data_IF_223498312611
#
_entry.id   IF_223498312611
#
_cell.length_a   1.000
_cell.length_b   1.000
_cell.length_c   1.000
_cell.angle_alpha   90.00
_cell.angle_beta   90.00
_cell.angle_gamma   90.00
#
_symmetry.space_group_name_H-M   'P 1'
#
loop_
_entity.id
_entity.type
_entity.pdbx_description
1 polymer ?
#
# COMPACT_ATOMS: atom_id res chain seq x y z
N UNK A 1 19.94 11.70 -16.00
CA UNK A 1 18.73 11.49 -16.69
C UNK A 1 19.14 10.28 -17.40
N UNK A 2 18.11 9.09 -17.11
CA UNK A 2 18.00 7.66 -18.29
C UNK A 2 17.06 8.67 -18.43
N UNK A 3 17.40 8.51 -20.28
CA UNK A 3 16.91 9.13 -21.42
C UNK A 3 15.31 8.78 -21.75
N UNK A 4 14.70 10.08 -21.51
CA UNK A 4 13.24 9.88 -22.00
C UNK A 4 12.86 9.53 -23.38
N UNK A 5 14.28 9.85 -24.35
CA UNK A 5 13.92 9.13 -25.55
C UNK A 5 14.21 7.51 -26.12
N UNK A 6 14.19 6.58 -25.08
CA UNK A 6 14.40 5.56 -25.29
C UNK A 6 12.79 4.94 -24.90
N UNK A 7 11.81 6.04 -24.25
CA UNK A 7 10.57 4.86 -23.75
C UNK A 7 9.98 5.37 -25.29
N UNK A 8 9.40 6.03 -26.16
CA UNK A 8 9.14 5.81 -27.47
C UNK A 8 9.76 4.28 -27.93
N UNK A 9 10.76 4.38 -28.23
CA UNK A 9 10.83 2.57 -28.64
C UNK A 9 10.80 1.64 -28.29
N UNK A 10 11.54 1.60 -27.02
CA UNK A 10 10.64 0.34 -26.07
C UNK A 10 9.01 0.51 -26.25
N UNK A 11 8.72 1.79 -25.92
CA UNK A 11 7.18 1.14 -26.25
C UNK A 11 6.48 0.79 -27.49
N UNK A 12 7.06 1.06 -28.83
CA UNK A 12 6.95 0.64 -29.66
C UNK A 12 7.21 -0.84 -30.05
N UNK A 13 8.28 -1.51 -29.73
CA UNK A 13 8.50 -2.95 -29.65
C UNK A 13 7.62 -3.76 -28.97
N UNK A 14 7.07 -2.97 -27.77
CA UNK A 14 6.46 -3.85 -26.62
C UNK A 14 5.40 -3.95 -27.28
N UNK A 15 4.32 -2.64 -28.11
CA UNK A 15 3.35 -2.95 -28.83
C UNK A 15 3.19 -3.43 -30.30
N UNK A 16 4.36 -3.70 -30.65
CA UNK A 16 4.55 -4.59 -31.67
C UNK A 16 4.53 -6.09 -31.83
N UNK A 17 5.29 -6.39 -30.29
CA UNK A 17 4.82 -7.67 -29.52
C UNK A 17 3.77 -8.19 -29.95
N UNK A 18 2.83 -7.12 -28.82
CA UNK A 18 1.51 -7.38 -28.80
C UNK A 18 0.52 -7.67 -29.42
N UNK A 19 1.03 -6.92 -30.59
CA UNK A 19 0.53 -7.33 -32.07
C UNK A 19 0.47 -8.52 -32.71
N UNK A 20 2.03 -9.17 -32.86
CA UNK A 20 2.42 -10.10 -33.09
C UNK A 20 1.63 -11.53 -32.39
N UNK A 21 0.89 -11.20 -31.31
CA UNK A 21 1.09 -12.30 -30.57
C UNK A 21 -0.47 -12.73 -30.45
N UNK A 22 -1.54 -11.78 -30.63
CA UNK A 22 -2.65 -11.63 -31.41
C UNK A 22 -3.11 -11.93 -32.54
N UNK A 23 -2.01 -11.30 -33.50
CA UNK A 23 -1.98 -11.94 -34.86
C UNK A 23 -1.69 -13.71 -34.96
N UNK A 24 -1.01 -14.33 -34.66
CA UNK A 24 -1.11 -15.60 -34.06
C UNK A 24 -2.20 -16.46 -33.42
N UNK A 25 -3.43 -15.68 -32.85
CA UNK A 25 -4.43 -16.26 -32.40
C UNK A 25 -3.77 -16.51 -30.38
N UNK A 26 -3.17 -15.92 -29.92
CA UNK A 26 -2.92 -15.35 -28.51
C UNK A 26 -3.47 -14.69 -27.88
N UNK A 27 -3.30 -14.88 -26.92
CA UNK A 27 -3.99 -13.82 -25.69
C UNK A 27 -2.87 -13.18 -25.05
N UNK A 28 -2.26 -11.52 -25.50
CA UNK A 28 -1.37 -11.30 -24.16
C UNK A 28 -2.35 -10.65 -22.88
N UNK A 29 -3.38 -10.93 -22.92
CA UNK A 29 -4.55 -10.52 -22.09
C UNK A 29 -5.76 -11.49 -21.49
N UNK A 30 -5.39 -12.98 -21.28
CA UNK A 30 -6.22 -13.69 -21.24
C UNK A 30 -7.18 -13.74 -19.83
N UNK A 31 -8.55 -14.08 -19.61
CA UNK A 31 -9.29 -14.20 -18.85
C UNK A 31 -8.63 -14.47 -17.32
N UNK A 32 -7.86 -15.74 -17.49
CA UNK A 32 -7.75 -16.09 -16.37
C UNK A 32 -6.55 -16.97 -17.15
N UNK A 33 -5.30 -17.34 -15.90
CA UNK A 33 -4.02 -18.02 -16.16
C UNK A 33 -4.06 -18.99 -14.89
N UNK A 34 -3.67 -20.06 -15.06
CA UNK A 34 -2.99 -21.11 -13.98
C UNK A 34 -2.72 -20.54 -13.28
N UNK A 35 -3.22 -20.46 -11.38
CA UNK A 35 -2.20 -20.32 -10.15
C UNK A 35 -2.79 -21.17 -8.93
N UNK A 36 -1.72 -22.08 -8.88
CA UNK A 36 -2.60 -23.01 -7.83
C UNK A 36 -1.97 -22.58 -6.34
N UNK A 37 -0.76 -21.98 -6.26
CA UNK A 37 -0.27 -21.35 -4.74
C UNK A 37 0.32 -19.93 -5.19
N UNK A 38 0.25 -19.54 -4.02
CA UNK A 38 1.39 -17.82 -4.13
C UNK A 38 2.79 -17.88 -3.84
N UNK A 39 3.26 -16.89 -4.55
CA UNK A 39 5.06 -17.39 -3.96
C UNK A 39 5.27 -17.35 -2.65
N UNK A 40 4.59 -16.82 -1.60
CA UNK A 40 4.95 -16.83 -0.09
C UNK A 40 4.52 -18.41 0.12
N UNK A 41 3.51 -18.81 -0.26
CA UNK A 41 3.33 -20.27 0.03
C UNK A 41 4.13 -21.18 -0.55
N UNK A 42 4.95 -21.23 -1.81
CA UNK A 42 5.63 -21.67 -2.22
C UNK A 42 7.02 -21.38 -1.04
N UNK A 43 7.91 -20.41 -0.93
CA UNK A 43 8.83 -20.39 -0.34
C UNK A 43 8.36 -20.65 1.18
N UNK A 44 7.27 -20.98 1.53
CA UNK A 44 7.04 -21.31 3.34
C UNK A 44 6.93 -23.14 3.09
N UNK A 45 6.47 -23.17 2.22
CA UNK A 45 6.20 -24.56 2.22
C UNK A 45 7.56 -25.44 2.01
N UNK A 46 8.55 -25.06 1.31
CA UNK A 46 9.64 -25.61 0.52
C UNK A 46 10.81 -24.99 1.28
N UNK A 47 11.29 -24.22 2.53
CA UNK A 47 11.86 -23.73 3.12
C UNK A 47 13.14 -24.06 3.61
N UNK A 48 12.82 -25.96 3.48
CA UNK A 48 14.03 -26.24 4.32
C UNK A 48 14.14 -27.22 3.42
N UNK A 49 14.00 -27.11 1.90
CA UNK A 49 14.59 -28.07 0.75
C UNK A 49 15.59 -28.44 0.52
N UNK A 50 16.94 -29.24 0.07
CA UNK A 50 18.23 -29.84 0.27
C UNK A 50 18.43 -29.14 -1.24
N UNK A 51 19.84 -28.63 -1.08
CA UNK A 51 20.07 -28.30 -2.91
C UNK A 51 20.56 -29.49 -3.55
N UNK A 52 19.92 -29.03 -4.57
CA UNK A 52 19.75 -29.67 -6.29
C UNK A 52 18.52 -30.95 -5.96
N UNK A 53 17.58 -30.26 -5.20
CA UNK A 53 16.03 -31.37 -5.01
C UNK A 53 15.27 -31.17 -6.38
N UNK A 54 14.89 -32.20 -6.90
CA UNK A 54 13.35 -32.14 -7.75
C UNK A 54 12.25 -32.87 -7.31
N UNK A 55 11.22 -32.38 -6.84
CA UNK A 55 10.27 -32.45 -5.88
C UNK A 55 9.51 -33.63 -6.23
N UNK A 56 9.15 -33.47 -7.17
CA UNK A 56 7.77 -34.36 -8.16
C UNK A 56 6.61 -33.29 -8.07
N UNK A 57 6.27 -31.96 -7.00
CA UNK A 57 5.46 -31.50 -7.47
C UNK A 57 5.45 -30.23 -7.98
N UNK A 58 3.91 -30.26 -8.50
CA UNK A 58 3.78 -29.74 -9.85
C UNK A 58 3.00 -28.58 -9.48
N UNK A 59 3.06 -27.23 -9.77
CA UNK A 59 2.35 -26.46 -9.19
C UNK A 59 2.17 -24.89 -10.40
N UNK A 60 1.35 -24.12 -10.55
CA UNK A 60 1.62 -22.99 -11.00
C UNK A 60 0.92 -21.38 -10.55
N UNK A 61 2.37 -20.98 -10.66
CA UNK A 61 2.18 -19.75 -10.10
C UNK A 61 2.32 -18.76 -10.87
N UNK A 62 2.06 -17.56 -10.73
CA UNK A 62 1.79 -15.85 -11.27
C UNK A 62 2.56 -14.88 -11.06
N UNK A 63 3.50 -14.27 -11.64
CA UNK A 63 4.35 -13.27 -11.11
C UNK A 63 4.87 -12.26 -12.10
N UNK A 64 4.78 -11.14 -11.67
CA UNK A 64 5.79 -10.21 -12.72
C UNK A 64 7.35 -10.44 -12.86
N UNK A 65 7.59 -10.68 -14.46
CA UNK A 65 9.32 -10.55 -14.49
C UNK A 65 10.20 -9.47 -14.14
N UNK A 66 10.98 -9.09 -13.31
CA UNK A 66 11.64 -8.73 -12.49
C UNK A 66 13.29 -8.70 -13.15
N UNK A 67 13.18 -9.72 -13.22
CA UNK A 67 14.84 -10.26 -13.90
C UNK A 67 14.86 -11.09 -14.96
N UNK A 68 15.63 -11.26 -15.99
CA UNK A 68 15.34 -12.47 -17.21
C UNK A 68 16.50 -12.50 -17.63
N UNK A 69 17.02 -13.69 -17.77
CA UNK A 69 18.62 -14.04 -18.39
C UNK A 69 18.33 -15.52 -19.24
N UNK A 70 18.73 -15.38 -20.79
CA UNK A 70 18.53 -16.19 -21.37
C UNK A 70 19.94 -16.54 -22.16
N UNK A 71 20.35 -18.12 -21.85
CA UNK A 71 21.51 -18.46 -22.48
C UNK A 71 20.61 -19.71 -23.62
N UNK A 72 21.80 -20.22 -24.06
CA UNK A 72 21.37 -21.35 -25.52
C UNK A 72 19.93 -21.69 -25.33
N UNK A 73 19.92 -23.29 -24.67
CA UNK A 73 19.22 -24.17 -24.05
C UNK A 73 18.44 -23.77 -22.63
N UNK A 74 18.81 -22.68 -22.09
CA UNK A 74 18.04 -22.94 -20.48
C UNK A 74 17.47 -20.75 -20.29
N UNK A 75 16.50 -20.82 -20.11
CA UNK A 75 16.55 -19.57 -19.53
C UNK A 75 15.69 -19.19 -18.15
N UNK A 76 16.27 -17.97 -17.97
CA UNK A 76 16.22 -18.00 -16.26
C UNK A 76 15.05 -16.46 -16.20
N UNK A 77 13.99 -16.62 -15.35
CA UNK A 77 13.42 -15.32 -14.44
C UNK A 77 13.40 -15.69 -13.28
N UNK A 78 13.48 -14.25 -12.56
CA UNK A 78 12.62 -14.37 -11.22
C UNK A 78 11.44 -13.67 -11.20
N UNK A 79 10.34 -13.75 -10.59
CA UNK A 79 9.19 -13.61 -10.59
C UNK A 79 8.55 -12.89 -9.67
N UNK A 80 8.30 -11.98 -9.43
CA UNK A 80 7.60 -11.03 -8.48
C UNK A 80 5.98 -10.69 -8.14
N UNK A 81 5.78 -11.38 -7.33
CA UNK A 81 4.24 -11.19 -6.70
C UNK A 81 4.26 -9.87 -5.86
N UNK A 82 2.55 -9.47 -6.18
CA UNK A 82 2.34 -8.33 -5.44
C UNK A 82 2.54 -8.15 -3.82
N UNK A 83 2.76 -8.57 -2.98
CA UNK A 83 3.63 -8.58 -1.98
C UNK A 83 5.15 -8.66 -1.66
N UNK A 84 5.60 -8.50 -3.20
CA UNK A 84 6.89 -8.72 -3.00
C UNK A 84 7.67 -9.57 -2.88
N UNK A 85 7.34 -10.66 -2.55
CA UNK A 85 8.03 -12.26 -2.52
C UNK A 85 8.62 -12.61 -4.20
N UNK A 86 9.91 -13.40 -4.21
CA UNK A 86 10.10 -13.53 -5.76
C UNK A 86 10.38 -15.37 -5.27
N UNK A 87 10.18 -15.67 -6.90
CA UNK A 87 10.64 -16.87 -6.92
C UNK A 87 11.36 -17.02 -8.50
N UNK A 88 12.13 -17.81 -8.31
CA UNK A 88 12.79 -18.25 -9.75
C UNK A 88 12.32 -19.09 -10.48
N UNK A 89 12.15 -18.63 -11.66
CA UNK A 89 11.49 -19.79 -12.80
C UNK A 89 12.82 -20.04 -13.83
N UNK A 90 12.62 -21.35 -14.09
CA UNK A 90 13.84 -22.12 -14.90
C UNK A 90 12.80 -22.71 -16.31
N UNK A 91 13.33 -22.32 -17.37
CA UNK A 91 12.80 -22.61 -18.62
C UNK A 91 13.85 -23.23 -19.58
N UNK A 92 14.46 -25.05 -19.44
CA UNK A 92 14.86 -25.76 -20.44
C UNK A 92 14.45 -26.30 -21.67
N UNK A 93 14.91 -26.18 -22.05
CA UNK A 93 14.69 -26.51 -23.61
C UNK A 93 14.29 -28.11 -24.25
N UNK A 94 14.83 -29.30 -22.85
CA UNK A 94 14.11 -30.18 -22.82
C UNK A 94 12.84 -30.95 -22.29
N UNK A 95 12.41 -29.65 -21.19
CA UNK A 95 11.12 -29.73 -20.71
C UNK A 95 10.27 -28.63 -20.91
N UNK A 96 10.10 -27.58 -21.70
CA UNK A 96 9.07 -26.69 -22.17
C UNK A 96 9.38 -26.62 -23.85
N UNK A 97 10.47 -27.50 -24.71
CA UNK A 97 10.62 -27.74 -25.70
C UNK A 97 11.06 -26.07 -26.61
N UNK A 98 11.36 -26.71 -28.09
CA UNK A 98 11.97 -25.85 -28.78
C UNK A 98 11.12 -24.44 -28.84
N UNK A 99 9.62 -24.78 -29.06
CA UNK A 99 8.89 -23.51 -29.76
C UNK A 99 8.69 -22.65 -28.78
N UNK A 100 8.17 -23.14 -27.27
CA UNK A 100 7.85 -22.16 -26.62
C UNK A 100 9.48 -21.59 -25.85
N UNK A 101 10.57 -22.27 -25.90
CA UNK A 101 11.37 -21.54 -24.94
C UNK A 101 11.80 -20.35 -26.43
N UNK A 102 11.67 -20.39 -27.63
CA UNK A 102 12.09 -19.52 -28.43
C UNK A 102 10.93 -18.30 -28.31
N UNK A 103 9.26 -18.47 -28.35
CA UNK A 103 8.50 -17.71 -27.64
C UNK A 103 9.27 -16.55 -26.09
N UNK A 104 9.06 -17.65 -25.21
CA UNK A 104 9.95 -17.06 -23.90
C UNK A 104 11.14 -15.75 -24.26
N UNK A 105 12.13 -16.42 -25.01
CA UNK A 105 13.19 -15.36 -25.25
C UNK A 105 12.22 -14.01 -26.05
N UNK A 106 11.89 -14.43 -27.07
CA UNK A 106 11.54 -12.95 -28.52
C UNK A 106 10.51 -12.36 -27.75
N UNK A 107 9.24 -12.77 -26.56
CA UNK A 107 8.07 -12.38 -26.67
C UNK A 107 8.21 -12.00 -25.03
N UNK A 108 8.39 -12.43 -24.20
CA UNK A 108 8.87 -11.73 -23.11
C UNK A 108 9.52 -10.97 -22.05
N UNK A 109 9.40 -9.78 -21.84
CA UNK A 109 9.88 -8.46 -21.75
C UNK A 109 9.77 -8.42 -20.26
N UNK A 110 11.06 -8.06 -19.76
CA UNK A 110 10.95 -7.28 -17.89
C UNK A 110 9.86 -6.36 -17.62
N UNK A 111 8.82 -6.81 -17.00
CA UNK A 111 7.77 -6.44 -16.75
C UNK A 111 6.11 -6.88 -16.56
N UNK A 112 6.77 -7.92 -17.85
CA UNK A 112 5.45 -8.61 -18.50
C UNK A 112 5.18 -9.59 -17.01
N UNK A 113 3.70 -9.88 -16.75
CA UNK A 113 3.10 -10.73 -15.80
C UNK A 113 3.48 -12.07 -16.67
N UNK A 114 3.40 -13.12 -15.90
CA UNK A 114 3.42 -14.47 -16.91
C UNK A 114 2.74 -15.27 -15.42
N UNK A 115 2.33 -16.69 -16.20
CA UNK A 115 1.89 -17.62 -15.02
C UNK A 115 2.78 -18.83 -15.68
N UNK A 116 3.50 -19.47 -14.53
CA UNK A 116 4.36 -20.50 -14.85
C UNK A 116 4.01 -21.62 -14.33
N UNK A 117 3.42 -23.01 -14.88
CA UNK A 117 3.47 -24.28 -14.43
C UNK A 117 4.31 -25.44 -14.53
N UNK A 118 5.12 -25.88 -13.24
CA UNK A 118 6.12 -26.42 -13.47
C UNK A 118 6.56 -27.46 -12.14
N UNK A 119 7.54 -28.26 -12.23
CA UNK A 119 7.63 -28.84 -10.38
C UNK A 119 8.80 -27.69 -10.01
N UNK A 120 8.49 -28.00 -8.55
CA UNK A 120 9.25 -26.95 -7.68
C UNK A 120 10.90 -28.12 -7.59
N UNK A 121 11.65 -27.17 -7.36
CA UNK A 121 12.75 -27.58 -7.38
C UNK A 121 13.59 -26.86 -6.29
N UNK A 122 15.09 -27.10 -5.86
CA UNK A 122 16.20 -26.54 -6.04
C UNK A 122 17.02 -26.33 -6.77
N UNK A 123 17.39 -25.56 -7.64
CA UNK A 123 19.19 -25.37 -8.63
C UNK A 123 20.24 -26.19 -7.45
N UNK A 124 21.35 -26.98 -8.66
CA UNK A 124 22.53 -26.36 -7.98
C UNK A 124 23.29 -25.32 -7.02
N UNK A 125 22.78 -24.49 -7.05
CA UNK A 125 23.22 -23.60 -6.20
C UNK A 125 22.20 -23.00 -4.76
N UNK A 126 21.33 -24.21 -5.21
CA UNK A 126 20.09 -23.63 -4.00
C UNK A 126 19.23 -22.88 -4.09
N UNK A 127 19.08 -21.95 -4.87
CA UNK A 127 18.07 -21.43 -5.79
C UNK A 127 16.51 -21.88 -5.62
N UNK A 128 16.09 -21.92 -5.09
CA UNK A 128 14.15 -22.45 -4.64
C UNK A 128 13.75 -22.00 -6.62
N UNK A 129 13.22 -22.66 -7.10
CA UNK A 129 12.71 -22.38 -8.61
C UNK A 129 11.23 -23.53 -8.47
N UNK A 130 10.77 -22.75 -9.86
CA UNK A 130 9.93 -23.73 -10.44
C UNK A 130 10.55 -24.04 -11.97
N UNK A 131 10.76 -25.46 -12.12
CA UNK A 131 11.01 -25.60 -13.45
C UNK A 131 9.84 -25.85 -14.13
N UNK A 132 10.19 -25.34 -15.32
CA UNK A 132 8.98 -24.82 -15.72
C UNK A 132 8.46 -26.32 -17.65
N UNK A 133 6.90 -26.61 -17.28
CA UNK A 133 6.75 -27.56 -18.21
C UNK A 133 5.93 -26.48 -19.74
N UNK A 134 5.59 -25.32 -18.89
CA UNK A 134 4.67 -24.35 -19.77
C UNK A 134 4.67 -23.04 -18.87
N UNK A 135 3.86 -22.29 -19.76
CA UNK A 135 4.07 -20.96 -19.47
C UNK A 135 2.95 -20.28 -20.28
N UNK A 136 2.38 -18.89 -19.59
CA UNK A 136 1.59 -18.29 -20.25
C UNK A 136 1.24 -17.11 -19.95
N UNK A 137 1.27 -15.92 -20.80
CA UNK A 137 1.52 -14.70 -20.40
C UNK A 137 -0.11 -14.06 -20.03
N UNK A 138 0.23 -13.43 -18.75
CA UNK A 138 -1.06 -13.19 -18.28
C UNK A 138 -1.27 -11.54 -18.35
N UNK A 139 -0.27 -10.90 -18.28
CA UNK A 139 -0.56 -9.52 -19.14
C UNK A 139 1.04 -8.73 -19.24
N UNK A 140 0.62 -8.29 -20.94
CA UNK A 140 1.75 -8.23 -21.64
C UNK A 140 2.20 -6.26 -21.13
N UNK A 141 3.30 -6.05 -20.10
CA UNK A 141 3.60 -4.97 -20.45
C UNK A 141 3.98 -3.87 -21.59
N UNK A 142 3.50 -2.90 -22.03
CA UNK A 142 3.53 -2.28 -22.72
C UNK A 142 4.84 -1.09 -22.46
N UNK A 143 4.61 -0.43 -20.94
CA UNK A 143 6.29 0.09 -20.73
C UNK A 143 7.15 -0.05 -19.86
N UNK A 144 8.10 -0.08 -19.57
CA UNK A 144 8.78 -0.99 -19.14
C UNK A 144 8.91 -0.94 -17.62
N UNK A 145 9.77 -1.23 -16.60
CA UNK A 145 9.71 -0.48 -15.39
C UNK A 145 11.02 0.12 -15.34
N UNK A 146 11.30 1.43 -14.32
CA UNK A 146 12.47 1.72 -13.98
C UNK A 146 13.17 0.85 -14.01
N UNK A 147 14.64 1.51 -14.17
CA UNK A 147 15.79 1.12 -14.08
C UNK A 147 16.37 0.89 -12.79
N UNK A 148 16.78 -0.15 -11.73
CA UNK A 148 16.80 -0.90 -10.32
C UNK A 148 17.88 0.68 -9.99
N UNK A 149 18.83 0.76 -10.94
CA UNK A 149 19.60 1.96 -10.65
C UNK A 149 19.32 3.32 -10.56
N UNK A 150 18.01 3.87 -10.79
CA UNK A 150 18.02 5.28 -11.38
C UNK A 150 16.53 5.42 -10.25
N UNK A 151 17.33 5.85 -9.25
CA UNK A 151 15.67 5.88 -8.04
C UNK A 151 14.68 7.12 -8.59
N UNK A 152 13.32 6.91 -7.94
CA UNK A 152 11.97 7.66 -8.33
C UNK A 152 12.37 8.59 -7.78
N UNK A 153 12.32 9.55 -8.39
CA UNK A 153 11.78 11.56 -7.49
C UNK A 153 10.52 10.87 -6.67
N UNK A 154 10.79 12.41 -5.84
CA UNK A 154 9.27 11.76 -4.91
C UNK A 154 8.27 12.25 -5.52
N UNK A 155 8.27 13.61 -6.51
CA UNK A 155 6.87 13.75 -7.15
C UNK A 155 7.02 12.37 -8.26
N UNK A 156 7.41 11.49 -8.93
CA UNK A 156 6.96 10.38 -9.65
C UNK A 156 6.80 9.13 -8.80
N UNK A 157 7.00 9.18 -7.72
CA UNK A 157 6.42 8.39 -6.57
C UNK A 157 4.99 8.24 -6.53
N UNK A 158 4.80 9.45 -6.13
CA UNK A 158 3.09 10.29 -5.92
C UNK A 158 2.09 10.32 -7.52
N UNK A 159 2.78 10.51 -8.39
CA UNK A 159 2.24 9.91 -9.49
C UNK A 159 2.09 8.87 -10.73
N UNK A 160 2.91 7.91 -10.08
CA UNK A 160 2.82 6.56 -10.31
C UNK A 160 3.25 5.49 -9.15
N UNK A 161 2.24 5.50 -8.53
CA UNK A 161 2.62 4.66 -7.08
C UNK A 161 2.21 3.49 -7.76
N UNK A 162 1.54 2.64 -8.36
CA UNK A 162 1.40 1.45 -9.09
C UNK A 162 3.41 1.43 -9.40
N UNK A 163 4.06 2.20 -10.23
CA UNK A 163 5.38 1.97 -10.00
C UNK A 163 6.28 1.55 -9.21
N UNK A 164 5.99 2.71 -8.35
CA UNK A 164 6.72 3.06 -6.77
C UNK A 164 6.42 1.54 -5.51
N UNK A 165 5.06 0.69 -5.83
CA UNK A 165 4.29 -0.44 -5.23
C UNK A 165 5.63 -1.56 -5.60
N UNK A 166 6.25 -1.39 -7.23
CA UNK A 166 6.36 -2.57 -7.98
C UNK A 166 8.14 -2.73 -7.62
N UNK A 167 8.25 -1.88 -7.29
CA UNK A 167 10.23 -1.57 -7.34
C UNK A 167 10.69 -0.75 -5.90
N UNK A 168 9.78 -0.35 -5.30
CA UNK A 168 10.13 0.03 -3.85
C UNK A 168 9.33 -0.80 -2.86
N UNK A 169 10.40 -1.78 -1.78
CA UNK A 169 10.10 -2.86 -0.56
C UNK A 169 9.38 -1.57 0.22
N UNK A 170 9.41 -0.62 0.66
CA UNK A 170 9.15 0.45 1.52
C UNK A 170 7.66 0.74 1.15
N UNK A 171 7.65 1.40 0.26
CA UNK A 171 6.42 1.50 -0.28
C UNK A 171 5.16 0.82 -0.39
N UNK A 172 5.50 -0.62 -0.26
CA UNK A 172 4.70 -2.46 -0.12
C UNK A 172 4.29 -2.26 1.29
N UNK A 173 5.37 -1.81 2.06
CA UNK A 173 5.08 -1.85 3.93
C UNK A 173 4.08 -0.61 4.01
N UNK A 174 4.44 0.47 3.40
CA UNK A 174 3.40 1.32 4.17
C UNK A 174 2.55 1.40 4.04
N UNK A 175 1.95 0.82 2.37
CA UNK A 175 0.73 0.78 1.70
C UNK A 175 -0.38 -0.46 2.79
N UNK A 176 0.43 -1.24 3.38
CA UNK A 176 0.00 -2.52 4.35
C UNK A 176 -0.06 -1.82 5.72
N UNK A 177 0.68 -1.16 5.54
CA UNK A 177 0.70 -0.54 7.24
C UNK A 177 -0.38 0.53 7.62
N UNK A 178 -0.32 1.23 6.87
CA UNK A 178 -1.96 2.03 6.92
C UNK A 178 -3.25 1.31 7.30
N UNK A 179 -3.62 0.13 6.30
CA UNK A 179 -4.70 -0.61 6.72
C UNK A 179 -4.99 -1.11 7.51
N UNK A 180 -3.26 -1.58 8.52
CA UNK A 180 -3.72 -2.36 9.43
C UNK A 180 -3.52 -1.45 10.71
N UNK A 181 -2.89 -0.32 11.21
CA UNK A 181 -3.20 0.70 11.55
C UNK A 181 -4.66 1.42 11.48
N UNK A 182 -5.34 1.28 10.67
CA UNK A 182 -7.02 1.33 10.87
C UNK A 182 -8.03 0.68 11.47
N UNK A 183 -7.33 -0.78 10.85
CA UNK A 183 -8.38 -1.67 11.43
C UNK A 183 -8.04 -2.19 12.68
N UNK A 184 -6.76 -1.97 13.85
CA UNK A 184 -6.17 -1.69 14.44
C UNK A 184 -7.31 -0.84 15.90
N UNK A 185 -7.24 0.33 15.43
CA UNK A 185 -8.16 1.97 15.88
C UNK A 185 -9.34 1.07 15.71
N UNK A 186 -10.18 1.12 14.92
CA UNK A 186 -11.32 0.17 14.39
C UNK A 186 -11.74 -1.08 15.68
N UNK A 187 -10.79 -1.77 16.03
CA UNK A 187 -10.99 -2.67 16.99
C UNK A 187 -11.13 -2.20 18.44
N UNK A 188 -10.20 -1.39 18.72
CA UNK A 188 -10.01 -0.88 19.65
C UNK A 188 -11.47 0.18 20.69
N UNK A 189 -11.90 0.97 18.89
CA UNK A 189 -13.41 1.43 19.82
C UNK A 189 -14.31 0.71 20.06
N UNK A 190 -14.20 -0.73 18.74
CA UNK A 190 -15.56 -1.57 18.91
C UNK A 190 -14.99 -2.42 20.62
N UNK A 191 -13.83 -2.62 21.08
CA UNK A 191 -13.39 -2.79 22.41
C UNK A 191 -14.58 -2.41 23.42
N UNK A 192 -14.61 -0.90 23.13
CA UNK A 192 -14.60 0.22 23.60
C UNK A 192 -16.55 0.44 23.78
N UNK A 193 -16.79 -0.06 23.19
CA UNK A 193 -18.66 0.15 22.51
C UNK A 193 -18.71 1.35 21.94
N UNK A 194 -17.88 1.65 21.56
CA UNK A 194 -18.17 3.19 20.36
C UNK A 194 -18.72 2.54 19.44
N UNK A 195 -19.55 3.09 18.44
CA UNK A 195 -20.39 2.66 17.38
C UNK A 195 -19.70 3.57 16.22
N UNK A 196 -19.44 2.82 14.88
CA UNK A 196 -19.07 3.80 13.51
C UNK A 196 -20.33 4.13 13.43
N UNK A 197 -20.42 5.35 12.79
CA UNK A 197 -21.46 6.32 11.63
C UNK A 197 -20.70 6.84 11.00
N UNK A 198 -21.13 7.26 9.90
CA UNK A 198 -21.01 8.25 8.43
C UNK A 198 -21.83 9.11 8.63
N UNK A 199 -21.57 10.14 8.26
CA UNK A 199 -21.93 11.59 8.08
C UNK A 199 -22.20 12.00 6.83
N UNK A 200 -22.85 13.09 6.60
CA UNK A 200 -22.53 13.81 5.44
C UNK A 200 -21.18 14.32 5.40
N UNK A 201 -21.08 14.51 3.78
CA UNK A 201 -19.26 15.37 3.18
C UNK A 201 -19.92 16.62 2.74
N UNK A 202 -21.26 16.48 2.36
CA UNK A 202 -21.90 17.51 1.26
C UNK A 202 -22.56 18.04 2.19
N UNK A 203 -22.63 19.13 2.71
CA UNK A 203 -22.92 19.87 3.77
C UNK A 203 -23.13 21.61 2.74
N UNK A 204 -24.67 21.81 3.48
CA UNK A 204 -25.16 23.57 3.07
C UNK A 204 -24.44 24.51 3.61
N UNK A 205 -24.17 23.90 4.82
CA UNK A 205 -22.77 25.28 6.04
C UNK A 205 -22.02 23.78 6.12
N UNK A 206 -20.88 24.54 6.62
CA UNK A 206 -19.66 23.58 7.07
C UNK A 206 -19.51 24.31 8.33
N UNK A 207 -18.88 23.41 9.29
CA UNK A 207 -18.14 23.74 10.70
C UNK A 207 -17.53 22.97 11.36
N UNK A 208 -17.01 23.10 12.79
CA UNK A 208 -16.53 21.91 13.44
C UNK A 208 -14.88 22.42 13.68
N UNK A 209 -14.75 23.32 12.16
CA UNK A 209 -13.00 23.48 12.13
C UNK A 209 -13.11 25.01 11.97
N UNK A 210 -11.68 25.54 12.02
CA UNK A 210 -11.65 27.10 11.52
C UNK A 210 -10.77 26.50 10.41
N UNK A 211 -11.54 26.18 9.44
CA UNK A 211 -10.41 26.22 7.86
C UNK A 211 -11.25 26.50 6.59
N UNK A 212 -10.67 26.74 5.45
CA UNK A 212 -11.58 27.00 4.06
C UNK A 212 -11.81 26.07 3.02
N UNK A 213 -13.45 25.85 3.42
CA UNK A 213 -13.78 24.83 2.74
C UNK A 213 -13.72 24.40 1.10
N UNK A 214 -14.39 23.39 0.37
CA UNK A 214 -14.01 23.45 -1.07
C UNK A 214 -15.40 23.30 -1.70
N UNK A 215 -15.76 24.10 -2.25
CA UNK A 215 -17.03 24.78 -2.53
C UNK A 215 -17.48 23.97 -3.93
N UNK A 216 -18.82 23.03 -3.71
CA UNK A 216 -19.20 23.09 -5.44
C UNK A 216 -21.01 23.32 -5.44
N UNK A 217 -21.21 22.63 -6.85
CA UNK A 217 -22.66 23.05 -7.23
C UNK A 217 -23.48 21.88 -7.32
N UNK A 218 -24.95 21.79 -6.35
CA UNK A 218 -25.34 20.57 -6.61
C UNK A 218 -26.60 20.96 -7.91
N UNK A 219 -26.24 20.21 -8.94
CA UNK A 219 -27.95 20.19 -10.05
C UNK A 219 -29.07 20.13 -9.36
N UNK A 220 -28.92 18.59 -8.63
CA UNK A 220 -30.33 18.49 -8.70
C UNK A 220 -31.46 19.03 -7.05
N UNK A 221 -30.72 20.06 -6.72
CA UNK A 221 -30.81 20.95 -6.00
C UNK A 221 -30.27 22.63 -5.99
N UNK A 222 -30.25 22.60 -7.02
CA UNK A 222 -29.77 23.99 -7.47
C UNK A 222 -29.26 24.92 -6.65
N UNK A 223 -27.89 24.52 -5.97
CA UNK A 223 -27.73 25.22 -4.67
C UNK A 223 -25.70 24.78 -4.34
N UNK A 224 -25.62 26.03 -3.85
CA UNK A 224 -24.07 25.33 -3.50
C UNK A 224 -24.14 24.42 -2.26
N UNK A 225 -22.89 23.85 -2.53
CA UNK A 225 -22.75 22.54 -0.97
C UNK A 225 -21.21 23.17 -1.26
N UNK A 226 -20.72 22.80 0.65
CA UNK A 226 -19.61 22.10 1.04
C UNK A 226 -19.06 21.22 1.24
N UNK A 227 -17.49 20.91 0.78
CA UNK A 227 -17.33 19.63 1.56
C UNK A 227 -17.02 19.87 2.98
N UNK A 228 -16.79 18.85 3.73
CA UNK A 228 -16.75 18.91 5.15
C UNK A 228 -15.29 19.41 5.57
N UNK A 229 -15.35 20.16 6.38
CA UNK A 229 -13.94 20.45 7.01
C UNK A 229 -13.19 19.34 8.69
N UNK A 230 -14.75 19.07 8.84
CA UNK A 230 -14.84 18.36 10.36
C UNK A 230 -16.11 17.85 10.04
N UNK A 231 -16.38 16.28 10.69
CA UNK A 231 -17.65 15.82 10.91
C UNK A 231 -18.35 16.35 12.52
N UNK A 232 -17.32 16.70 13.44
CA UNK A 232 -17.94 17.28 14.69
C UNK A 232 -19.50 17.68 15.00
N UNK A 233 -19.77 18.56 13.71
CA UNK A 233 -21.32 18.80 14.48
C UNK A 233 -22.68 17.98 14.37
N UNK A 234 -22.38 16.73 13.05
CA UNK A 234 -22.89 16.34 13.09
C UNK A 234 -23.16 14.74 14.25
N UNK A 235 -21.72 14.38 14.78
CA UNK A 235 -21.59 13.57 15.52
C UNK A 235 -22.46 14.29 17.24
N UNK A 236 -22.10 15.42 17.54
CA UNK A 236 -22.58 15.78 18.47
C UNK A 236 -24.06 15.91 18.26
N UNK A 237 -25.18 15.64 16.82
CA UNK A 237 -26.18 15.73 16.94
C UNK A 237 -26.46 13.93 17.04
N UNK A 238 -25.44 13.35 16.92
CA UNK A 238 -25.59 11.79 17.24
C UNK A 238 -25.48 11.26 18.56
N UNK A 239 -25.01 11.95 19.33
CA UNK A 239 -24.92 11.98 20.76
C UNK A 239 -26.38 12.67 21.09
N UNK A 240 -27.13 13.92 20.75
CA UNK A 240 -28.56 14.46 21.17
C UNK A 240 -29.24 12.93 20.79
N UNK A 241 -29.26 12.72 19.41
CA UNK A 241 -29.63 11.62 19.48
C UNK A 241 -30.01 10.62 20.53
N UNK A 242 -28.97 10.10 21.25
CA UNK A 242 -28.87 8.86 22.60
C UNK A 242 -27.65 8.23 22.41
N UNK A 243 -27.11 8.47 20.52
CA UNK A 243 -25.76 7.54 20.90
C UNK A 243 -24.96 8.12 21.68
N UNK A 244 -24.48 7.01 22.49
CA UNK A 244 -23.51 8.12 23.66
C UNK A 244 -21.84 7.92 23.60
N UNK A 245 -21.84 6.82 22.59
CA UNK A 245 -20.19 6.63 22.19
C UNK A 245 -20.26 6.35 21.04
N UNK A 246 -19.44 7.51 19.98
CA UNK A 246 -19.39 7.54 18.70
C UNK A 246 -18.48 7.62 18.04
N UNK A 247 -18.17 7.21 16.87
CA UNK A 247 -16.81 7.74 16.19
C UNK A 247 -16.89 7.83 14.65
N UNK A 248 -16.48 8.36 13.78
CA UNK A 248 -16.21 8.23 12.64
C UNK A 248 -14.77 8.57 12.10
N UNK A 249 -14.46 7.71 11.48
CA UNK A 249 -13.30 7.39 10.81
C UNK A 249 -13.38 7.39 9.20
N UNK A 250 -12.83 8.50 8.42
CA UNK A 250 -13.64 8.65 7.60
C UNK A 250 -12.45 10.22 6.90
N UNK A 251 -12.92 11.06 5.16
CA UNK A 251 -12.32 11.70 4.79
C UNK A 251 -13.11 13.41 5.48
N UNK A 252 -12.07 14.02 5.51
CA UNK A 252 -11.96 15.20 5.64
C UNK A 252 -11.45 16.33 4.29
N UNK A 253 -12.04 17.30 3.78
CA UNK A 253 -11.38 18.60 2.84
C UNK A 253 -11.10 20.19 3.18
N UNK A 254 -9.85 19.84 3.03
CA UNK A 254 -10.14 21.50 3.91
C UNK A 254 -8.98 22.21 2.50
N UNK A 255 -9.43 23.66 1.73
CA UNK A 255 -8.93 24.33 0.51
C UNK A 255 -8.07 25.17 1.25
N UNK A 256 -6.48 24.49 1.65
CA UNK A 256 -5.42 25.29 2.29
C UNK A 256 -4.38 24.82 1.11
N UNK A 257 -3.27 25.00 1.93
CA UNK A 257 -1.79 24.97 1.37
C UNK A 257 -1.11 23.59 2.03
N UNK A 258 -0.61 22.90 0.73
CA UNK A 258 -0.19 21.49 1.08
C UNK A 258 1.22 21.43 1.36
N UNK A 259 1.74 20.55 2.31
CA UNK A 259 3.16 20.28 2.63
C UNK A 259 3.30 19.31 2.73
N UNK A 260 4.76 18.98 3.45
CA UNK A 260 5.06 17.24 4.09
C UNK A 260 3.99 16.98 4.90
N UNK A 261 3.35 17.71 5.77
CA UNK A 261 2.48 17.31 7.14
C UNK A 261 0.81 18.13 6.41
N UNK A 262 0.62 18.46 5.66
CA UNK A 262 -0.94 19.31 4.89
C UNK A 262 -1.09 18.74 3.77
N UNK A 263 -2.37 18.23 3.25
CA UNK A 263 -2.82 17.75 2.26
C UNK A 263 -4.14 18.31 2.40
N UNK A 264 -4.75 18.57 1.26
CA UNK A 264 -6.31 19.08 1.15
C UNK A 264 -7.29 17.91 1.41
N UNK A 265 -7.24 17.20 0.87
CA UNK A 265 -7.68 15.97 1.56
C UNK A 265 -7.15 14.92 2.29
N UNK A 266 -7.51 14.54 3.48
CA UNK A 266 -6.87 13.54 4.84
C UNK A 266 -7.58 12.73 5.31
N UNK A 267 -7.40 12.10 6.27
CA UNK A 267 -8.52 10.87 6.64
C UNK A 267 -8.39 11.58 8.35
N UNK A 268 -9.22 12.12 9.11
CA UNK A 268 -9.56 12.18 10.36
C UNK A 268 -10.31 10.87 11.11
N UNK A 269 -10.26 11.24 12.67
CA UNK A 269 -10.96 10.52 13.47
C UNK A 269 -11.41 11.46 14.21
N UNK A 270 -12.64 11.29 14.39
CA UNK A 270 -13.88 11.78 15.43
C UNK A 270 -14.02 11.39 16.36
N UNK A 271 -14.43 11.29 17.97
CA UNK A 271 -14.94 10.58 18.61
C UNK A 271 -15.55 11.53 19.41
N UNK A 272 -16.79 10.94 20.23
CA UNK A 272 -17.44 11.54 21.37
C UNK A 272 -17.98 10.49 22.17
N UNK A 273 -18.25 10.60 23.46
CA UNK A 273 -18.27 9.60 24.79
C UNK A 273 -19.20 10.70 25.80
N UNK A 274 -21.03 10.19 25.62
CA UNK A 274 -20.99 10.91 26.76
C UNK A 274 -20.92 10.61 28.21
N UNK A 275 -21.23 11.41 28.84
CA UNK A 275 -20.68 11.36 30.07
C UNK A 275 -19.34 11.31 30.80
N UNK A 276 -18.40 11.35 29.75
CA UNK A 276 -17.22 11.87 29.78
C UNK A 276 -16.62 12.83 29.68
N UNK A 277 -15.54 13.14 30.33
CA UNK A 277 -14.82 14.35 29.96
C UNK A 277 -13.38 14.30 29.32
N UNK A 278 -12.71 15.02 29.51
CA UNK A 278 -11.22 15.36 28.58
C UNK A 278 -10.03 14.78 28.92
N UNK A 279 -9.96 13.95 30.39
CA UNK A 279 -9.70 12.67 30.88
C UNK A 279 -10.13 11.34 29.77
N UNK A 280 -11.02 11.28 29.94
CA UNK A 280 -11.66 10.05 29.52
C UNK A 280 -10.88 9.44 27.87
N UNK A 281 -11.29 11.31 27.30
CA UNK A 281 -10.66 11.29 26.13
C UNK A 281 -8.88 11.17 26.02
N UNK A 282 -8.36 11.60 26.87
CA UNK A 282 -7.33 11.09 27.08
C UNK A 282 -6.73 9.58 26.96
N UNK A 283 -7.17 9.20 28.29
CA UNK A 283 -7.06 7.88 28.14
C UNK A 283 -7.34 6.92 27.14
N UNK A 284 -8.33 7.45 26.44
CA UNK A 284 -8.90 6.74 25.06
C UNK A 284 -8.09 6.94 23.96
N UNK A 285 -7.47 8.49 24.03
CA UNK A 285 -6.66 8.32 22.66
C UNK A 285 -4.98 7.66 23.19
N UNK A 286 -4.48 7.62 24.43
CA UNK A 286 -3.32 6.79 24.21
C UNK A 286 -3.35 5.42 24.17
N UNK A 287 -4.60 4.96 24.32
CA UNK A 287 -4.64 3.63 23.71
C UNK A 287 -4.99 2.99 22.50
N UNK A 288 -5.39 4.07 21.99
CA UNK A 288 -5.61 4.04 20.71
C UNK A 288 -4.51 3.89 20.24
N UNK A 289 -3.17 4.85 20.40
CA UNK A 289 -2.11 4.95 19.56
C UNK A 289 -1.28 3.92 20.29
N UNK A 290 -1.07 3.43 21.82
CA UNK A 290 -0.20 2.05 21.91
C UNK A 290 -1.30 0.61 21.61
N UNK A 291 -2.20 0.59 21.17
CA UNK A 291 -3.02 -0.63 20.73
C UNK A 291 -2.31 -0.90 19.37
N UNK A 292 -2.51 0.27 18.81
CA UNK A 292 -2.09 0.23 17.02
C UNK A 292 -0.34 0.05 17.13
N UNK A 293 0.55 0.68 18.08
CA UNK A 293 1.81 0.33 17.49
C UNK A 293 2.02 -1.23 18.11
N UNK A 294 1.20 -1.69 19.15
CA UNK A 294 1.29 -3.16 19.54
C UNK A 294 1.12 -3.89 18.53
N UNK A 295 -0.01 -3.44 17.75
CA UNK A 295 -1.06 -4.60 17.01
C UNK A 295 0.15 -5.03 15.46
N UNK A 296 0.48 -3.48 14.73
CA UNK A 296 1.78 -3.55 14.09
C UNK A 296 2.68 -3.74 14.49
N UNK A 297 3.79 -3.46 15.14
CA UNK A 297 4.95 -3.72 15.30
C UNK A 297 5.22 -4.74 16.50
N UNK A 298 4.32 -5.30 17.33
CA UNK A 298 4.65 -6.47 18.57
C UNK A 298 5.01 -5.79 19.73
N UNK A 299 5.04 -4.14 19.84
CA UNK A 299 5.44 -3.91 20.91
C UNK A 299 5.22 -2.16 20.90
N UNK A 300 4.99 -1.47 21.71
CA UNK A 300 5.28 -0.12 21.59
C UNK A 300 6.11 0.69 21.50
N UNK A 301 7.00 0.42 20.73
CA UNK A 301 7.98 1.19 20.48
C UNK A 301 7.92 0.94 18.91
N UNK A 302 7.69 2.02 18.36
CA UNK A 302 7.29 1.91 16.47
C UNK A 302 9.01 2.85 16.30
N UNK A 303 8.99 1.88 15.14
CA UNK A 303 10.64 2.17 14.10
C UNK A 303 9.97 3.08 13.03
N UNK A 304 10.79 3.98 13.21
CA UNK A 304 10.57 5.05 12.02
C UNK A 304 11.64 4.68 10.92
N UNK A 305 11.37 5.05 9.81
CA UNK A 305 12.08 4.67 8.75
C UNK A 305 13.53 4.44 8.55
N UNK A 306 14.03 5.97 9.38
CA UNK A 306 15.04 6.07 9.63
C UNK A 306 16.18 5.27 10.37
N UNK A 307 15.73 4.21 11.23
CA UNK A 307 15.98 3.77 12.13
C UNK A 307 15.67 3.91 13.17
N UNK A 308 15.28 5.60 13.84
CA UNK A 308 15.11 5.82 15.01
C UNK A 308 14.10 5.36 15.39
N UNK A 309 13.88 4.83 16.77
CA UNK A 309 12.58 4.62 18.09
C UNK A 309 12.26 5.31 18.77
N UNK A 310 10.99 5.03 18.99
CA UNK A 310 10.42 5.52 19.79
C UNK A 310 8.86 4.84 20.71
N UNK A 311 9.18 5.30 21.94
CA UNK A 311 8.80 4.48 22.95
C UNK A 311 7.31 4.79 23.37
N UNK A 312 5.81 4.23 22.19
CA UNK A 312 4.86 5.32 22.72
C UNK A 312 3.90 4.23 24.15
N UNK A 313 5.16 3.83 24.29
CA UNK A 313 4.53 3.16 26.07
C UNK A 313 3.99 3.78 27.21
N UNK A 314 3.96 3.22 28.05
CA UNK A 314 3.87 3.80 29.44
C UNK A 314 2.79 4.64 29.99
N UNK A 315 2.69 6.12 30.54
CA UNK A 315 2.40 7.06 30.75
C UNK A 315 3.06 8.06 30.37
N UNK A 316 1.92 9.07 29.78
CA UNK A 316 2.36 10.06 28.99
C UNK A 316 2.41 11.06 29.34
N UNK A 317 3.91 12.21 29.23
CA UNK A 317 3.57 13.56 30.14
C UNK A 317 2.11 13.98 30.14
N UNK A 318 1.90 14.97 30.85
CA UNK A 318 0.64 15.81 31.19
C UNK A 318 1.24 17.01 31.06
N UNK A 319 1.07 17.98 31.03
CA UNK A 319 1.57 19.23 30.96
C UNK A 319 0.56 20.07 30.88
N UNK A 320 0.18 21.45 31.75
CA UNK A 320 -0.17 22.70 31.48
C UNK A 320 0.76 23.79 30.24
N UNK A 321 -0.81 24.13 29.22
CA UNK A 321 0.13 25.03 28.33
C UNK A 321 0.80 26.28 28.84
N UNK A 322 0.05 27.02 30.15
CA UNK A 322 0.19 28.27 30.49
C UNK A 322 1.79 27.77 31.40
N UNK A 323 1.73 26.44 32.13
CA UNK A 323 3.14 26.30 32.43
C UNK A 323 4.22 25.89 31.84
N UNK A 324 4.27 25.21 30.38
CA UNK A 324 4.70 24.87 29.50
C UNK A 324 5.24 26.31 28.72
N UNK A 325 4.62 27.04 28.44
CA UNK A 325 5.05 28.22 27.84
C UNK A 325 6.01 29.32 28.95
N UNK A 326 5.03 29.51 30.23
CA UNK A 326 5.96 29.80 31.38
C UNK A 326 7.54 29.47 31.44
N UNK A 327 7.69 27.88 31.80
CA UNK A 327 8.93 27.55 31.58
C UNK A 327 9.88 27.65 30.82
N UNK A 328 9.30 27.44 29.04
CA UNK A 328 9.90 28.44 27.92
C UNK A 328 10.31 29.76 27.73
N UNK A 329 9.85 30.56 28.53
CA UNK A 329 10.10 31.96 28.71
C UNK A 329 10.83 32.64 29.85
N UNK A 330 10.64 31.52 30.91
CA UNK A 330 11.41 31.58 31.92
C UNK A 330 10.44 33.03 33.24
N UNK A 331 9.31 33.28 32.85
CA UNK A 331 8.33 34.29 33.59
C UNK A 331 6.97 33.67 33.80
N UNK A 332 6.21 33.99 34.47
CA UNK A 332 4.86 33.71 34.56
C UNK A 332 3.77 33.74 33.73
N UNK A 333 3.71 33.05 32.73
CA UNK A 333 2.20 33.52 31.91
C UNK A 333 1.26 33.32 32.56
N UNK A 334 0.12 33.80 32.18
CA UNK A 334 -1.58 33.47 32.92
C UNK A 334 -2.40 33.72 31.74
N UNK A 335 -3.73 33.54 31.88
CA UNK A 335 -4.66 34.08 31.30
C UNK A 335 -5.22 35.24 31.22
N UNK A 336 -4.20 35.84 32.07
CA UNK A 336 -4.55 37.47 32.46
C UNK A 336 -3.11 38.42 31.97
N UNK A 337 -2.06 37.71 31.11
CA UNK A 337 -0.73 37.96 31.02
C UNK A 337 -1.49 38.99 29.50
N UNK A 338 -1.16 40.40 29.51
CA UNK A 338 -1.18 40.97 28.56
C UNK A 338 0.02 40.64 27.26
N UNK A 339 -0.83 40.87 25.93
CA UNK A 339 0.28 40.10 24.91
C UNK A 339 1.52 41.68 25.13
#
# INVERSE_FOLDING_TARGET
MADEDDLPEQLRIRREKRAAILKRGAEPYPVAVPRTSSLSEIRSKHKDLPIDVSTGIIESVTGRVIFKRDTGKLCFANLREGDGTELQAMFSLDKIGEDQLEIWKTEIDLGDIVSVTGEVITSKRGELSILANSFSLAAKSLRPLPVEHKPLSEESRVRMRYVDLIVRPEARSNARLRPAVMRSLRNTFNTRNFLEVETPMLQVMHGGAAARPFKTFSNAYEMDLFLRIAPELYLKRCVVGGLEKVYEINRNFRNEGADSSHSPEFAMIETYEAYGDWNSMADLTQSLVQQAAKDVFGSHTAKHFDGREIDLGGKWNEISLFDAISEGVGQEVTALTSH
#
